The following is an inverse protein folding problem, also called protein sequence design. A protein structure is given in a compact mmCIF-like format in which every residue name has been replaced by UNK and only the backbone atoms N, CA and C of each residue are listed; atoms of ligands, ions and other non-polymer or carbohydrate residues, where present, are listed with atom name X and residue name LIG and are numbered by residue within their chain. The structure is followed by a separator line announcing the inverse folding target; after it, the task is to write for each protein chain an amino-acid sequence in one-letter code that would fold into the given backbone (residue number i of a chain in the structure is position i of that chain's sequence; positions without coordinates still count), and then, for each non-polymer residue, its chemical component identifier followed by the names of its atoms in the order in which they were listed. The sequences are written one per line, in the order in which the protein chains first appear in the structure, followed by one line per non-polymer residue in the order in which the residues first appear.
data_IF_814501774391
#
_entry.id   IF_814501774391
#
_cell.length_a   1.000
_cell.length_b   1.000
_cell.length_c   1.000
_cell.angle_alpha   90.00
_cell.angle_beta   90.00
_cell.angle_gamma   90.00
#
_symmetry.space_group_name_H-M   'P 1'
#
loop_
_entity.id
_entity.type
_entity.pdbx_description
1 polymer ?
#
# COMPACT_ATOMS: atom_id res chain seq x y z
N UNK A 1 35.04 -41.39 39.13
CA UNK A 1 33.89 -40.21 38.90
C UNK A 1 33.36 -40.05 37.41
N UNK A 2 31.90 -40.02 37.89
CA UNK A 2 31.02 -40.23 37.27
C UNK A 2 30.34 -38.16 37.15
N UNK A 3 30.36 -37.70 35.93
CA UNK A 3 29.83 -36.18 35.66
C UNK A 3 27.98 -36.65 35.38
N UNK A 4 27.43 -36.54 36.21
CA UNK A 4 25.59 -36.73 35.76
C UNK A 4 25.71 -35.35 34.97
N UNK A 5 25.32 -35.25 33.72
CA UNK A 5 24.44 -34.33 32.91
C UNK A 5 22.93 -33.75 33.45
N UNK A 6 22.96 -33.33 34.09
CA UNK A 6 20.98 -32.75 34.26
C UNK A 6 20.88 -32.47 33.29
N UNK A 7 20.04 -33.19 32.30
CA UNK A 7 18.89 -32.55 31.18
C UNK A 7 18.13 -32.11 31.48
N UNK A 8 17.84 -30.76 31.93
CA UNK A 8 16.36 -29.61 32.50
C UNK A 8 15.55 -30.10 31.37
N UNK A 9 14.38 -30.57 31.88
CA UNK A 9 13.22 -30.59 30.96
C UNK A 9 12.55 -29.38 30.86
N UNK A 10 12.51 -29.26 29.23
CA UNK A 10 12.08 -27.52 29.32
C UNK A 10 10.35 -28.21 29.13
N UNK A 11 9.84 -27.43 30.02
CA UNK A 11 8.21 -27.57 30.10
C UNK A 11 7.41 -27.15 29.28
N UNK A 12 6.47 -28.22 28.97
CA UNK A 12 5.77 -27.66 27.29
C UNK A 12 5.12 -26.33 27.65
N UNK A 13 4.34 -26.20 28.88
CA UNK A 13 4.03 -24.59 29.05
C UNK A 13 5.25 -23.35 29.22
N UNK A 14 6.58 -23.73 28.94
CA UNK A 14 7.40 -22.73 29.00
C UNK A 14 7.48 -22.31 27.13
N UNK A 15 7.15 -23.17 26.37
CA UNK A 15 7.39 -23.10 24.95
C UNK A 15 6.08 -22.19 24.38
N UNK A 16 4.84 -23.00 24.80
CA UNK A 16 3.63 -22.32 24.46
C UNK A 16 3.26 -21.22 24.89
N UNK A 17 4.19 -20.36 26.28
CA UNK A 17 4.13 -19.16 26.72
C UNK A 17 5.09 -18.20 25.22
N UNK A 18 6.01 -18.84 25.05
CA UNK A 18 7.44 -18.30 24.16
C UNK A 18 6.33 -18.62 22.38
N UNK A 19 5.57 -19.03 22.48
CA UNK A 19 5.00 -18.84 20.73
C UNK A 19 3.83 -17.86 20.89
N UNK A 20 2.97 -18.00 21.96
CA UNK A 20 2.21 -16.73 22.31
C UNK A 20 2.83 -15.44 22.19
N UNK A 21 3.88 -15.23 22.93
CA UNK A 21 4.57 -13.55 23.21
C UNK A 21 4.62 -13.47 21.46
N UNK A 22 5.90 -14.46 20.80
CA UNK A 22 5.83 -14.11 19.22
C UNK A 22 4.80 -14.21 18.40
N UNK A 23 3.71 -14.48 18.27
CA UNK A 23 2.46 -14.13 17.72
C UNK A 23 1.92 -12.66 17.93
N UNK A 24 1.56 -12.25 19.07
CA UNK A 24 1.47 -10.97 19.74
C UNK A 24 2.39 -9.71 19.27
N UNK A 25 3.68 -10.11 19.29
CA UNK A 25 4.99 -9.41 18.98
C UNK A 25 4.68 -9.18 17.62
N UNK A 26 4.63 -10.22 16.60
CA UNK A 26 4.28 -10.20 14.89
C UNK A 26 3.34 -9.83 14.68
N UNK A 27 1.65 -9.66 15.34
CA UNK A 27 0.55 -8.71 15.47
C UNK A 27 0.70 -7.67 15.17
N UNK A 28 1.34 -7.09 16.07
CA UNK A 28 1.71 -5.30 16.76
C UNK A 28 2.39 -4.79 15.34
N UNK A 29 3.50 -5.85 14.86
CA UNK A 29 4.36 -5.13 13.75
C UNK A 29 3.68 -4.85 12.36
N UNK A 30 2.73 -6.03 11.94
CA UNK A 30 1.76 -5.83 10.82
C UNK A 30 1.16 -5.13 10.44
N UNK A 31 0.19 -4.53 12.27
CA UNK A 31 -0.88 -3.46 12.34
C UNK A 31 -0.13 -1.89 11.93
N UNK A 32 1.50 -1.99 12.51
CA UNK A 32 2.27 -0.58 12.56
C UNK A 32 2.35 -0.38 10.95
N UNK A 33 2.67 -1.40 10.10
CA UNK A 33 3.90 -1.38 8.79
C UNK A 33 2.10 -1.17 7.80
N UNK A 34 0.61 -1.73 8.00
CA UNK A 34 -0.20 -1.57 7.65
C UNK A 34 -0.99 0.61 7.96
N UNK A 35 -0.81 0.62 9.27
CA UNK A 35 -1.08 2.11 9.30
C UNK A 35 0.20 3.54 8.54
N UNK A 36 0.90 2.91 8.73
CA UNK A 36 1.98 3.81 7.88
C UNK A 36 2.28 3.31 6.69
N UNK A 37 1.81 2.52 5.84
CA UNK A 37 1.40 2.51 4.06
C UNK A 37 -0.02 2.97 4.12
N UNK A 38 -1.21 3.17 4.83
CA UNK A 38 -2.24 3.94 4.92
C UNK A 38 -1.90 5.53 5.35
N UNK A 39 -1.03 5.76 6.02
CA UNK A 39 -0.60 7.30 5.89
C UNK A 39 0.37 7.79 5.07
N UNK A 40 0.96 7.15 4.20
CA UNK A 40 1.33 7.30 3.00
C UNK A 40 0.48 7.29 1.58
N UNK A 41 -0.29 6.71 1.94
CA UNK A 41 -1.20 6.85 0.46
C UNK A 41 -1.80 8.28 0.71
N UNK A 42 -3.17 8.12 2.05
CA UNK A 42 -3.42 9.45 2.36
C UNK A 42 -2.70 11.03 1.89
N UNK A 43 -1.70 10.96 2.70
CA UNK A 43 -1.17 12.19 3.89
C UNK A 43 0.43 12.99 2.84
N UNK A 44 0.99 11.76 2.41
CA UNK A 44 2.65 12.01 1.96
C UNK A 44 2.57 12.03 0.69
N UNK A 45 2.33 10.93 -0.14
CA UNK A 45 2.25 10.86 -1.66
C UNK A 45 0.63 11.30 -2.01
N UNK A 46 -0.21 11.72 -1.48
CA UNK A 46 -1.52 11.73 -1.56
C UNK A 46 -2.16 11.23 -2.79
N UNK A 47 -1.91 10.02 -2.78
CA UNK A 47 -2.72 9.20 -4.25
C UNK A 47 -3.90 8.99 -4.04
N UNK A 48 -5.14 9.01 -2.89
CA UNK A 48 -6.24 9.49 -2.49
C UNK A 48 -6.66 10.50 -3.17
N UNK A 49 -6.22 10.88 -3.73
CA UNK A 49 -6.70 12.29 -4.12
C UNK A 49 -6.80 12.45 -6.05
N UNK A 50 -6.18 11.95 -6.76
CA UNK A 50 -6.58 10.55 -7.98
C UNK A 50 -7.06 9.36 -7.54
N UNK A 51 -7.01 8.61 -7.01
CA UNK A 51 -6.89 6.72 -6.70
C UNK A 51 -8.23 6.93 -5.95
N UNK A 52 -8.62 8.28 -5.18
CA UNK A 52 -10.26 8.24 -4.40
C UNK A 52 -9.40 7.66 -2.31
N UNK A 53 -9.93 7.61 -2.01
CA UNK A 53 -9.81 7.00 -0.04
C UNK A 53 -10.04 5.55 -0.32
N UNK A 54 -11.18 4.89 -1.45
CA UNK A 54 -11.71 3.41 -1.52
C UNK A 54 -10.07 2.76 -2.68
N UNK A 55 -9.43 3.21 -3.43
CA UNK A 55 -8.87 3.18 -4.52
C UNK A 55 -9.49 2.76 -5.89
N UNK A 56 -11.06 3.22 -5.40
CA UNK A 56 -11.85 3.17 -6.89
C UNK A 56 -11.90 3.78 -7.97
N UNK A 57 -10.78 4.91 -8.14
CA UNK A 57 -10.30 5.38 -9.45
C UNK A 57 -11.30 6.57 -9.25
N UNK A 58 -12.35 7.06 -8.20
CA UNK A 58 -13.00 8.03 -7.81
C UNK A 58 -12.73 9.55 -8.36
N UNK A 59 -11.67 9.14 -7.22
CA UNK A 59 -10.68 10.40 -6.97
C UNK A 59 -11.30 11.30 -5.35
N UNK A 60 -10.93 12.52 -5.68
CA UNK A 60 -11.45 14.03 -5.23
C UNK A 60 -12.17 14.93 -5.77
N UNK A 61 -13.05 15.30 -5.52
CA UNK A 61 -13.61 16.45 -6.55
C UNK A 61 -12.97 17.63 -7.17
N UNK A 62 -11.98 17.73 -6.42
CA UNK A 62 -11.00 18.61 -7.12
C UNK A 62 -9.35 17.80 -8.11
N UNK A 63 -10.02 16.84 -7.77
CA UNK A 63 -8.75 16.08 -8.85
C UNK A 63 -9.02 16.19 -10.53
N UNK A 64 -8.12 15.97 -11.01
CA UNK A 64 -8.73 16.79 -12.39
C UNK A 64 -9.04 15.48 -13.88
N UNK A 65 -10.05 14.67 -13.13
CA UNK A 65 -10.09 13.51 -13.41
C UNK A 65 -9.72 12.37 -13.15
N UNK A 66 -10.43 10.74 -13.26
CA UNK A 66 -10.65 9.46 -12.68
C UNK A 66 -9.44 9.22 -13.05
N UNK A 67 -8.54 8.35 -12.12
CA UNK A 67 -7.72 7.63 -12.14
C UNK A 67 -8.02 6.19 -12.29
N UNK A 68 -6.77 5.18 -12.47
CA UNK A 68 -7.13 3.23 -12.49
C UNK A 68 -7.60 3.29 -11.34
N UNK A 69 -9.04 2.67 -11.70
CA UNK A 69 -9.45 1.44 -10.50
C UNK A 69 -8.64 0.50 -9.75
N UNK A 70 -8.16 0.40 -8.49
CA UNK A 70 -6.63 -0.13 -8.25
C UNK A 70 -8.03 -1.59 -7.57
N UNK A 71 -8.81 -1.33 -7.09
CA UNK A 71 -9.85 -2.61 -6.59
C UNK A 71 -9.69 -3.39 -7.86
N UNK A 72 -9.91 -3.05 -9.44
CA UNK A 72 -9.76 -3.95 -10.38
C UNK A 72 -8.46 -4.79 -11.20
N UNK A 73 -7.41 -3.97 -10.17
CA UNK A 73 -6.10 -4.30 -11.01
C UNK A 73 -5.69 -5.62 -10.09
N UNK A 74 -4.95 -6.20 -11.16
CA UNK A 74 -4.35 -7.47 -10.78
C UNK A 74 -2.67 -7.25 -10.48
N UNK A 75 -2.38 -6.43 -10.41
CA UNK A 75 -0.93 -5.87 -10.03
C UNK A 75 -0.13 -7.01 -9.20
N UNK A 76 0.70 -7.34 -8.95
CA UNK A 76 1.77 -8.34 -8.01
C UNK A 76 2.37 -6.99 -7.23
N UNK A 77 3.37 -7.48 -6.13
CA UNK A 77 3.56 -6.50 -5.35
C UNK A 77 4.84 -5.71 -6.22
N UNK A 78 5.78 -6.52 -7.01
CA UNK A 78 6.82 -6.10 -7.95
C UNK A 78 6.55 -4.81 -8.96
N UNK A 79 5.23 -5.36 -9.70
CA UNK A 79 4.49 -4.69 -10.29
C UNK A 79 4.01 -2.72 -9.79
N UNK A 80 3.23 -3.27 -8.45
CA UNK A 80 3.11 -2.13 -7.81
C UNK A 80 4.28 -1.19 -7.41
N UNK A 81 5.01 -1.34 -6.45
CA UNK A 81 6.39 -0.81 -6.56
C UNK A 81 7.20 -0.39 -7.68
N UNK A 82 7.35 -1.15 -8.80
CA UNK A 82 7.65 -0.36 -10.33
C UNK A 82 6.96 0.81 -10.69
N UNK A 83 4.94 0.44 -11.16
CA UNK A 83 4.57 1.55 -10.76
C UNK A 83 4.00 2.75 -10.14
N UNK A 84 4.43 2.42 -8.36
CA UNK A 84 4.82 3.80 -7.84
C UNK A 84 6.10 4.60 -7.90
N UNK A 85 7.41 3.68 -8.23
CA UNK A 85 8.23 4.30 -8.02
C UNK A 85 8.53 5.38 -9.44
N UNK A 86 8.12 4.46 -10.71
CA UNK A 86 8.27 5.04 -12.05
C UNK A 86 7.08 6.38 -12.55
N UNK A 87 5.62 5.96 -12.06
CA UNK A 87 4.62 6.56 -12.61
C UNK A 87 4.13 6.02 -13.92
N UNK A 88 3.45 6.63 -14.73
CA UNK A 88 3.05 5.89 -15.86
C UNK A 88 3.33 6.53 -17.15
N UNK A 89 4.24 6.73 -17.92
CA UNK A 89 4.46 7.20 -18.93
C UNK A 89 3.21 7.69 -19.89
N UNK A 90 3.42 9.31 -19.98
CA UNK A 90 2.14 9.27 -21.07
C UNK A 90 0.79 9.48 -20.41
N UNK A 91 0.81 9.69 -18.86
CA UNK A 91 -0.91 9.96 -18.15
C UNK A 91 -0.08 10.62 -17.52
N UNK A 92 -1.02 11.26 -16.41
CA UNK A 92 -1.27 12.19 -15.08
C UNK A 92 -0.76 11.76 -14.41
N UNK A 93 -0.30 10.53 -14.00
CA UNK A 93 0.81 9.24 -12.95
C UNK A 93 1.70 9.69 -12.55
N UNK A 94 2.03 10.58 -11.53
CA UNK A 94 3.72 10.84 -11.53
C UNK A 94 4.51 9.99 -10.84
N UNK A 95 5.60 10.05 -11.16
CA UNK A 95 7.00 8.97 -10.56
C UNK A 95 7.58 9.77 -9.20
N UNK A 96 7.64 9.11 -8.09
CA UNK A 96 7.80 9.49 -7.06
C UNK A 96 9.57 8.86 -6.46
N UNK A 97 10.18 8.10 -7.46
CA UNK A 97 11.37 7.94 -7.19
C UNK A 97 12.25 8.91 -7.77
N UNK A 98 13.03 9.60 -7.05
CA UNK A 98 13.59 11.48 -8.07
C UNK A 98 14.34 10.78 -9.16
N UNK A 99 15.03 9.38 -8.95
CA UNK A 99 16.40 9.26 -10.04
C UNK A 99 15.40 8.05 -11.12
N UNK A 100 13.98 8.34 -11.17
CA UNK A 100 13.20 7.91 -12.02
C UNK A 100 13.94 7.92 -13.60
N UNK A 101 13.95 7.43 -14.36
CA UNK A 101 14.33 7.26 -16.07
C UNK A 101 15.50 8.09 -16.19
N UNK A 102 16.42 8.50 -15.16
CA UNK A 102 17.70 8.81 -15.24
C UNK A 102 18.79 7.53 -15.57
N UNK A 103 18.50 6.61 -15.65
CA UNK A 103 19.04 4.87 -16.32
C UNK A 103 17.36 4.14 -16.84
N UNK A 104 17.21 3.12 -16.87
CA UNK A 104 16.71 2.19 -17.46
C UNK A 104 15.75 1.24 -16.66
N UNK A 105 15.97 2.03 -15.37
CA UNK A 105 15.36 1.67 -14.33
C UNK A 105 13.57 1.55 -14.07
N UNK A 106 12.96 2.54 -14.98
CA UNK A 106 11.86 2.58 -14.76
C UNK A 106 11.30 1.83 -16.03
N UNK A 107 10.93 0.67 -16.45
CA UNK A 107 10.17 -0.12 -17.68
C UNK A 107 11.37 -0.38 -18.56
N UNK A 108 12.85 -0.17 -18.44
CA UNK A 108 13.85 -0.43 -19.20
C UNK A 108 14.33 0.74 -20.16
N UNK A 109 13.39 2.21 -19.89
CA UNK A 109 13.20 3.75 -20.40
C UNK A 109 14.12 4.67 -19.82
N UNK A 110 14.49 5.50 -20.90
CA UNK A 110 15.54 6.38 -20.07
C UNK A 110 14.41 8.10 -20.54
N UNK A 111 14.84 9.14 -20.03
CA UNK A 111 14.22 9.92 -20.02
C UNK A 111 14.41 10.68 -21.49
N UNK A 112 15.58 10.63 -22.60
CA UNK A 112 15.89 10.91 -23.51
C UNK A 112 14.92 9.78 -24.32
N UNK A 113 14.65 8.48 -24.30
CA UNK A 113 13.73 7.75 -25.53
C UNK A 113 12.21 8.36 -25.25
N UNK A 114 11.72 8.83 -23.46
CA UNK A 114 10.22 9.14 -23.94
C UNK A 114 10.00 10.42 -23.77
N UNK A 115 11.01 11.34 -23.86
CA UNK A 115 11.01 13.19 -24.27
C UNK A 115 9.89 13.73 -22.77
N UNK A 116 8.90 14.13 -23.49
CA UNK A 116 7.54 14.88 -22.97
C UNK A 116 6.58 14.00 -22.10
N UNK A 117 7.00 12.66 -22.61
CA UNK A 117 6.26 11.85 -22.17
C UNK A 117 6.83 11.08 -20.84
N UNK A 118 7.64 11.68 -20.28
CA UNK A 118 7.97 11.20 -18.74
C UNK A 118 7.25 11.88 -17.80
N UNK A 119 6.08 10.88 -16.34
CA UNK A 119 5.23 11.25 -15.79
C UNK A 119 6.02 12.61 -15.28
N UNK A 120 5.51 13.35 -14.49
CA UNK A 120 5.75 14.58 -13.31
C UNK A 120 6.45 14.16 -12.41
N UNK A 121 7.18 14.67 -11.18
CA UNK A 121 7.95 14.12 -10.02
C UNK A 121 6.86 15.51 -9.29
N UNK A 122 6.31 14.94 -8.56
CA UNK A 122 5.26 15.58 -7.91
C UNK A 122 6.38 16.80 -6.88
N UNK A 123 6.37 17.93 -6.08
CA UNK A 123 7.21 18.46 -5.64
C UNK A 123 7.24 18.25 -4.04
N UNK A 124 7.99 17.80 -3.52
CA UNK A 124 7.71 17.50 -2.09
C UNK A 124 7.71 15.93 -1.76
N UNK A 125 7.28 15.15 -2.81
CA UNK A 125 6.52 14.09 -2.17
C UNK A 125 7.57 12.92 -2.53
N UNK A 126 8.68 13.11 -3.16
CA UNK A 126 9.61 11.93 -3.28
C UNK A 126 9.74 10.79 -2.19
N UNK A 127 9.57 9.99 -3.05
CA UNK A 127 9.34 8.44 -1.65
C UNK A 127 10.38 7.51 -1.60
N UNK A 128 10.85 7.39 -0.53
CA UNK A 128 12.14 6.29 -0.18
C UNK A 128 11.62 4.83 -0.59
N UNK A 129 12.56 3.64 -1.11
CA UNK A 129 12.02 2.73 -1.01
C UNK A 129 11.55 1.84 -0.70
N UNK A 130 11.55 2.02 1.21
CA UNK A 130 10.68 1.27 2.02
C UNK A 130 9.69 1.96 2.23
N UNK A 131 8.68 3.12 1.62
CA UNK A 131 7.68 4.40 1.92
C UNK A 131 6.83 3.41 0.42
N UNK A 132 7.41 3.47 -0.17
CA UNK A 132 7.09 2.59 -1.73
C UNK A 132 6.79 1.28 -1.38
N UNK A 133 7.38 0.54 -1.29
CA UNK A 133 7.24 -0.81 -0.57
C UNK A 133 5.67 -0.65 0.57
N UNK A 134 5.59 -0.33 1.16
CA UNK A 134 4.92 0.04 2.38
C UNK A 134 3.62 0.76 1.44
N UNK A 135 3.54 0.85 0.85
CA UNK A 135 1.89 1.36 0.19
C UNK A 135 1.29 0.30 -0.91
N UNK A 136 3.02 -0.22 -1.25
CA UNK A 136 2.24 -1.22 -1.97
C UNK A 136 1.71 -2.53 -1.29
N UNK A 137 2.22 -2.66 -0.37
CA UNK A 137 1.73 -3.97 0.69
C UNK A 137 0.15 -3.15 1.52
N UNK A 138 0.44 -1.91 1.39
CA UNK A 138 -1.31 -1.38 2.29
C UNK A 138 -2.20 -1.66 0.96
N UNK A 139 -1.89 -1.47 -0.51
CA UNK A 139 -2.90 -1.65 -1.63
C UNK A 139 -3.05 -2.70 -1.73
N UNK A 140 -2.27 -4.19 -1.73
CA UNK A 140 -2.51 -5.31 -1.56
C UNK A 140 -2.86 -5.78 -0.76
N UNK A 141 -3.07 -5.34 0.69
CA UNK A 141 -3.49 -5.82 1.87
C UNK A 141 -5.30 -5.21 1.36
N UNK A 142 -5.23 -4.35 1.37
CA UNK A 142 -6.74 -3.40 1.44
C UNK A 142 -7.84 -3.23 0.12
N UNK A 143 -6.75 -3.63 -1.03
CA UNK A 143 -7.83 -2.99 -2.33
C UNK A 143 -7.61 -3.92 -3.52
N UNK A 144 -6.23 -4.08 -3.30
CA UNK A 144 -6.27 -5.01 -5.40
C UNK A 144 -7.37 -6.27 -4.85
N UNK A 145 -7.75 -6.42 -6.18
CA UNK A 145 -8.53 -7.76 -6.28
C UNK A 145 -10.00 -7.63 -5.37
N UNK A 146 -10.34 -6.63 -4.42
CA UNK A 146 -11.31 -6.56 -4.06
C UNK A 146 -12.89 -6.32 -4.41
N UNK A 147 -12.93 -5.91 -5.73
CA UNK A 147 -14.34 -5.20 -6.36
C UNK A 147 -14.78 -4.19 -6.18
N UNK A 148 -15.93 -4.24 -5.91
CA UNK A 148 -17.02 -2.71 -5.66
C UNK A 148 -17.16 -2.41 -4.07
N UNK A 149 -16.51 -0.93 -3.79
CA UNK A 149 -16.57 -0.67 -2.49
C UNK A 149 -17.76 -1.09 -1.72
N UNK A 150 -17.93 -1.43 -0.55
CA UNK A 150 -19.20 -1.78 0.26
C UNK A 150 -19.57 -0.53 1.04
N UNK A 151 -20.71 -0.49 1.85
CA UNK A 151 -21.15 0.34 2.77
C UNK A 151 -19.84 0.45 3.90
N UNK A 152 -20.17 -0.78 4.32
CA UNK A 152 -18.88 -1.78 5.71
C UNK A 152 -17.27 -0.87 5.43
N UNK A 153 -17.13 -1.01 4.40
CA UNK A 153 -15.57 -0.62 4.32
C UNK A 153 -16.00 1.24 4.40
N UNK A 154 -16.57 1.59 3.69
CA UNK A 154 -17.39 3.27 3.77
C UNK A 154 -17.26 3.78 5.15
N UNK A 155 -18.03 2.80 6.35
CA UNK A 155 -18.56 3.15 7.23
C UNK A 155 -17.05 2.85 8.28
N UNK A 156 -16.33 2.12 7.99
CA UNK A 156 -15.20 2.49 8.69
C UNK A 156 -14.24 2.87 8.51
N UNK A 157 -14.46 3.88 7.75
CA UNK A 157 -13.55 4.98 7.65
C UNK A 157 -14.52 6.55 7.92
N UNK A 158 -16.05 6.49 7.52
CA UNK A 158 -16.39 8.01 7.98
C UNK A 158 -17.46 7.21 8.77
N UNK A 159 -17.38 6.54 9.66
CA UNK A 159 -18.49 6.54 10.65
C UNK A 159 -19.79 5.77 10.15
N UNK A 160 -20.33 5.19 11.02
CA UNK A 160 -21.53 4.37 10.99
C UNK A 160 -23.26 4.94 10.66
N UNK A 161 -23.30 5.11 9.91
CA UNK A 161 -24.65 5.57 9.71
C UNK A 161 -24.63 6.55 8.83
N UNK A 162 -23.16 6.78 7.79
CA UNK A 162 -23.34 8.46 7.51
C UNK A 162 -23.80 8.08 5.92
N UNK A 163 -24.31 9.46 5.89
CA UNK A 163 -25.44 9.41 4.11
C UNK A 163 -24.27 9.59 3.11
N UNK A 164 -22.53 9.69 3.60
CA UNK A 164 -22.22 8.98 2.26
C UNK A 164 -21.80 7.95 2.07
N UNK A 165 -22.16 7.24 2.58
CA UNK A 165 -21.84 5.49 2.92
C UNK A 165 -23.33 4.77 2.57
N UNK A 166 -24.53 5.61 2.10
CA UNK A 166 -26.06 5.20 1.90
C UNK A 166 -25.52 4.57 0.33
N UNK A 167 -24.78 5.60 -0.36
CA UNK A 167 -24.75 5.19 -2.31
C UNK A 167 -23.83 3.60 -2.23
N UNK A 168 -23.22 2.87 -0.93
CA UNK A 168 -22.61 1.70 -1.45
C UNK A 168 -23.76 0.38 -1.08
N UNK A 169 -23.33 -0.74 -1.86
CA UNK A 169 -24.47 -1.70 -1.49
C UNK A 169 -23.40 -2.51 -0.10
N UNK A 170 -24.59 -2.83 0.64
CA UNK A 170 -23.86 -3.70 1.73
C UNK A 170 -23.12 -4.86 1.24
N UNK A 171 -22.37 -5.46 2.04
CA UNK A 171 -21.50 -6.75 1.98
C UNK A 171 -22.14 -7.89 1.58
N UNK A 172 -22.08 -8.54 0.79
CA UNK A 172 -22.98 -9.54 0.09
C UNK A 172 -22.74 -10.42 1.28
#
# INVERSE_FOLDING_TARGET
MRIGRSFGSCSAEGALLALLVIALIAATAAADDFAYGRRLYLDKAQCSYCHGWAADGAGETQSNGGAANLRQSFLNREQLIEVIMCGRPATPMPHYDEAAYTDNRCYGMTEAELGTSVPALPPGATLQKREVEAIADYLLAKFIGRGAVTREECEEVFGTGGRACSQYPAKP
#
